data_IF_020708629287
#
_entry.id   IF_020708629287
#
_cell.length_a   1.000
_cell.length_b   1.000
_cell.length_c   1.000
_cell.angle_alpha   90.00
_cell.angle_beta   90.00
_cell.angle_gamma   90.00
#
_symmetry.space_group_name_H-M   'P 1'
#
loop_
_entity.id
_entity.type
_entity.pdbx_description
1 polymer ?
#
# COMPACT_ATOMS: atom_id res chain seq x y z
N UNK A 1 15.49 33.79 -42.50
CA UNK A 1 14.90 33.68 -40.97
C UNK A 1 14.54 32.48 -40.58
N UNK A 2 15.65 32.15 -39.37
CA UNK A 2 15.33 30.98 -38.70
C UNK A 2 14.25 31.02 -37.54
N UNK A 3 13.24 30.80 -37.41
CA UNK A 3 12.52 30.42 -36.64
C UNK A 3 13.06 29.52 -34.91
N UNK A 4 14.18 30.33 -34.13
CA UNK A 4 13.97 29.82 -33.02
C UNK A 4 12.86 29.35 -32.31
N UNK A 5 12.18 27.97 -31.99
CA UNK A 5 11.30 27.32 -31.24
C UNK A 5 12.14 27.73 -29.80
N UNK A 6 11.49 28.75 -28.92
CA UNK A 6 11.73 28.81 -27.84
C UNK A 6 10.67 28.15 -26.70
N UNK A 7 10.35 26.92 -26.89
CA UNK A 7 10.01 25.73 -26.26
C UNK A 7 10.44 25.26 -24.88
N UNK A 8 10.19 25.81 -23.87
CA UNK A 8 10.56 25.41 -22.26
C UNK A 8 10.81 23.79 -22.51
N UNK A 9 11.80 23.31 -21.98
CA UNK A 9 12.37 21.78 -22.08
C UNK A 9 11.29 21.13 -20.80
N UNK A 10 10.34 20.45 -21.38
CA UNK A 10 9.45 20.05 -20.21
C UNK A 10 10.76 18.80 -18.96
N UNK A 11 10.21 19.02 -18.36
CA UNK A 11 10.97 17.95 -16.79
C UNK A 11 9.16 17.28 -16.82
N UNK A 12 9.60 15.87 -16.12
CA UNK A 12 8.92 15.27 -16.01
C UNK A 12 9.43 14.54 -14.87
N UNK A 13 8.34 14.78 -13.52
CA UNK A 13 8.01 13.59 -12.54
C UNK A 13 7.87 12.59 -12.17
N UNK A 14 7.98 11.91 -11.24
CA UNK A 14 6.59 10.86 -10.92
C UNK A 14 7.26 10.59 -9.92
N UNK A 15 6.11 10.76 -8.89
CA UNK A 15 5.99 10.43 -7.55
C UNK A 15 4.71 9.08 -7.54
N UNK A 16 5.62 8.42 -6.11
CA UNK A 16 4.89 7.17 -6.14
C UNK A 16 5.15 6.87 -4.42
N UNK A 17 4.74 6.60 -3.60
CA UNK A 17 3.96 6.48 -2.57
C UNK A 17 4.18 5.27 -1.90
N UNK A 18 5.66 4.84 -1.10
CA UNK A 18 5.83 4.01 -0.68
C UNK A 18 4.90 3.11 0.37
N UNK A 19 4.14 2.12 -0.39
CA UNK A 19 3.52 1.07 0.98
C UNK A 19 2.05 2.01 1.04
N UNK A 20 1.28 3.25 0.69
CA UNK A 20 0.71 4.04 0.98
C UNK A 20 0.02 3.96 2.03
N UNK A 21 -0.96 2.84 1.72
CA UNK A 21 -2.27 2.65 2.62
C UNK A 21 -1.67 2.17 3.96
N UNK A 22 -0.52 1.41 3.85
CA UNK A 22 0.02 0.45 5.44
C UNK A 22 0.80 1.90 6.15
N UNK A 23 1.74 2.16 5.53
CA UNK A 23 2.23 3.48 5.72
C UNK A 23 1.60 4.39 6.74
N UNK A 24 0.32 4.92 6.12
CA UNK A 24 -0.80 5.22 7.02
C UNK A 24 -1.10 5.18 7.81
N UNK A 25 -1.21 3.76 8.11
CA UNK A 25 -2.09 3.42 9.05
C UNK A 25 -0.98 3.32 9.96
N UNK A 26 0.47 2.71 9.56
CA UNK A 26 1.42 2.70 10.42
C UNK A 26 1.62 3.76 11.50
N UNK A 27 1.85 5.11 10.57
CA UNK A 27 2.13 6.75 10.98
C UNK A 27 0.61 6.69 12.12
N UNK A 28 -0.76 6.34 12.10
CA UNK A 28 -1.58 6.94 12.89
C UNK A 28 -1.63 5.53 13.93
N UNK A 29 -1.49 4.51 14.20
CA UNK A 29 -1.13 3.16 14.65
C UNK A 29 -0.10 2.87 14.78
N UNK A 30 1.19 3.56 15.54
CA UNK A 30 2.58 3.30 15.76
C UNK A 30 2.38 2.02 16.30
N UNK A 31 1.19 1.08 17.09
CA UNK A 31 1.70 -0.56 17.94
C UNK A 31 2.01 -1.54 15.90
N UNK A 32 1.34 -0.84 14.65
CA UNK A 32 1.77 -1.48 13.47
C UNK A 32 3.01 -1.69 13.23
N UNK A 33 4.00 -1.02 13.44
CA UNK A 33 5.41 -0.11 12.93
C UNK A 33 5.82 -1.74 13.62
N UNK A 34 6.98 -2.34 12.12
CA UNK A 34 7.80 -3.95 12.33
C UNK A 34 7.14 -4.78 12.71
N UNK A 35 5.70 -4.82 12.15
CA UNK A 35 4.77 -6.01 12.04
C UNK A 35 4.29 -6.56 10.39
N UNK A 36 4.47 -7.14 10.21
CA UNK A 36 3.27 -7.73 8.75
C UNK A 36 1.80 -7.28 8.96
N UNK A 37 2.15 -6.32 8.52
CA UNK A 37 0.51 -5.38 8.10
C UNK A 37 0.00 -5.59 6.76
N UNK A 38 -1.72 -5.30 6.93
CA UNK A 38 -2.10 -5.92 5.34
C UNK A 38 -3.17 -5.04 5.50
N UNK A 39 -3.24 -4.04 4.45
CA UNK A 39 -4.30 -3.20 4.09
C UNK A 39 -5.30 -3.96 3.72
N UNK A 40 -7.15 -4.22 3.52
CA UNK A 40 -7.29 -4.95 2.73
C UNK A 40 -9.19 -5.33 3.42
N UNK A 41 -9.46 -7.14 2.76
CA UNK A 41 -10.81 -7.19 3.36
C UNK A 41 -9.71 -8.28 3.96
N UNK A 42 -11.00 -9.21 5.20
CA UNK A 42 -10.41 -10.06 5.79
C UNK A 42 -10.03 -11.43 5.48
N UNK A 43 -9.39 -11.83 5.85
CA UNK A 43 -9.09 -13.46 5.49
C UNK A 43 -10.49 -14.27 5.91
N UNK A 44 -11.25 -14.22 6.71
CA UNK A 44 -12.55 -14.69 7.46
C UNK A 44 -13.68 -14.32 6.28
N UNK A 45 -14.82 -15.57 6.43
CA UNK A 45 -16.14 -15.51 5.86
C UNK A 45 -15.71 -15.11 4.56
N UNK A 46 -16.46 -14.02 3.53
CA UNK A 46 -16.53 -14.18 1.91
C UNK A 46 -15.03 -14.29 1.82
N UNK A 47 -13.86 -13.76 2.32
CA UNK A 47 -12.87 -13.34 2.28
C UNK A 47 -12.64 -12.26 1.94
N UNK A 48 -11.66 -11.76 1.78
CA UNK A 48 -11.44 -10.31 0.77
C UNK A 48 -9.81 -10.48 -0.28
N UNK A 49 -9.59 -9.38 -0.40
CA UNK A 49 -7.99 -9.17 -1.43
C UNK A 49 -7.10 -8.26 -0.60
N UNK A 50 -5.84 -8.32 -0.79
CA UNK A 50 -4.39 -7.09 -0.28
C UNK A 50 -5.13 -6.22 -1.13
N UNK A 51 -5.56 -4.93 -0.49
CA UNK A 51 -5.23 -3.80 -0.83
C UNK A 51 -4.03 -2.91 -1.20
N UNK A 52 -2.84 -3.26 -0.14
CA UNK A 52 -1.97 -2.87 0.24
C UNK A 52 -1.41 -3.75 1.34
N UNK A 53 0.31 -4.10 1.30
CA UNK A 53 1.10 -4.76 1.85
C UNK A 53 2.28 -3.87 2.18
N UNK A 54 2.38 -3.88 3.80
CA UNK A 54 3.65 -3.45 4.60
C UNK A 54 4.99 -4.02 4.12
N UNK A 55 6.03 -3.41 4.30
CA UNK A 55 7.27 -4.28 3.95
C UNK A 55 7.58 -5.19 4.71
N UNK A 56 7.07 -5.40 6.01
CA UNK A 56 7.06 -5.78 6.23
C UNK A 56 6.59 -7.68 6.00
N UNK A 57 5.25 -6.92 5.28
CA UNK A 57 4.20 -8.46 5.08
C UNK A 57 5.32 -8.92 4.16
N UNK A 58 5.44 -8.05 2.99
CA UNK A 58 6.27 -8.43 2.03
C UNK A 58 7.58 -9.20 1.97
N UNK A 59 8.06 -9.15 2.95
CA UNK A 59 9.09 -10.34 3.33
C UNK A 59 8.40 -11.73 3.50
N UNK A 60 7.25 -11.84 3.73
CA UNK A 60 6.56 -13.11 3.43
C UNK A 60 5.76 -13.54 1.99
N UNK A 61 6.54 -12.68 0.87
CA UNK A 61 5.51 -12.51 -0.08
C UNK A 61 4.26 -11.89 -0.50
N UNK A 62 4.03 -11.45 0.54
CA UNK A 62 2.94 -10.91 0.46
C UNK A 62 2.59 -9.77 -0.52
N UNK A 63 1.72 -9.88 -1.64
CA UNK A 63 1.64 -9.05 -2.34
C UNK A 63 0.07 -8.13 -2.59
N UNK A 64 0.15 -6.78 -3.41
CA UNK A 64 -1.26 -6.21 -3.47
C UNK A 64 -2.30 -7.22 -4.66
N UNK A 65 -3.47 -7.27 -4.48
CA UNK A 65 -4.81 -8.00 -4.86
C UNK A 65 -4.08 -9.57 -4.68
N UNK A 66 -3.42 -9.92 -4.04
CA UNK A 66 -3.55 -11.32 -3.59
C UNK A 66 -5.05 -11.35 -2.71
N UNK A 67 -5.35 -12.87 -2.44
CA UNK A 67 -6.54 -13.01 -1.94
C UNK A 67 -5.76 -12.76 -0.54
N UNK A 68 -7.06 -12.31 0.63
CA UNK A 68 -6.50 -12.44 1.91
C UNK A 68 -6.13 -13.47 2.19
N UNK A 69 -7.14 -14.99 2.24
CA UNK A 69 -6.71 -16.02 2.86
C UNK A 69 -5.55 -16.77 2.40
N UNK A 70 -4.91 -16.10 1.05
CA UNK A 70 -3.55 -16.44 0.69
C UNK A 70 -2.65 -15.96 1.74
N UNK A 71 -3.02 -14.56 2.01
CA UNK A 71 -1.75 -13.59 2.98
C UNK A 71 -1.74 -14.23 3.86
N UNK A 72 -3.10 -14.65 4.60
CA UNK A 72 -2.75 -15.49 5.82
C UNK A 72 -2.04 -16.70 5.91
N UNK A 73 -2.75 -17.39 4.84
CA UNK A 73 -1.31 -18.83 4.76
C UNK A 73 0.04 -18.45 4.19
N UNK A 74 0.33 -17.67 4.17
CA UNK A 74 2.35 -16.67 3.66
C UNK A 74 2.47 -16.67 5.19
N UNK A 75 1.49 -15.92 6.14
CA UNK A 75 1.73 -15.01 6.95
C UNK A 75 0.97 -14.99 8.08
N UNK A 76 0.78 -16.63 8.84
CA UNK A 76 -0.60 -16.67 9.59
C UNK A 76 -0.71 -15.42 10.90
N UNK A 77 0.14 -14.74 11.43
CA UNK A 77 -0.10 -13.87 12.37
C UNK A 77 0.40 -12.70 11.49
N UNK A 78 -0.50 -12.27 10.31
CA UNK A 78 -0.41 -10.83 9.77
C UNK A 78 -1.44 -10.04 10.39
N UNK A 79 -1.44 -8.95 10.44
CA UNK A 79 -2.54 -8.15 11.05
C UNK A 79 -3.29 -7.29 9.91
N UNK A 80 -4.20 -7.58 9.64
CA UNK A 80 -5.76 -7.58 8.97
C UNK A 80 -6.21 -6.16 9.65
N UNK A 81 -6.31 -5.07 8.24
CA UNK A 81 -7.26 -3.94 8.69
C UNK A 81 -7.78 -3.22 8.02
N UNK A 82 -8.71 -2.89 7.88
CA UNK A 82 -10.06 -2.48 7.06
C UNK A 82 -9.40 -0.86 6.33
N UNK A 83 -9.73 -0.83 5.39
CA UNK A 83 -8.96 0.38 4.85
C UNK A 83 -9.52 1.75 5.18
N UNK A 84 -9.07 2.95 5.78
CA UNK A 84 -10.01 3.98 5.93
C UNK A 84 -9.21 5.06 4.93
N UNK A 85 -10.49 4.88 4.11
CA UNK A 85 -10.36 6.10 2.58
C UNK A 85 -10.24 7.38 2.63
N UNK A 86 -10.70 7.10 3.82
CA UNK A 86 -11.17 9.09 4.21
C UNK A 86 -9.94 9.59 5.02
N UNK A 87 -8.51 8.89 5.62
CA UNK A 87 -7.99 9.43 6.14
C UNK A 87 -6.75 9.33 5.23
N UNK A 88 -7.05 8.20 3.94
CA UNK A 88 -6.12 8.24 3.07
C UNK A 88 -5.86 9.94 1.90
N UNK A 89 -7.18 10.44 1.62
CA UNK A 89 -7.60 11.28 0.68
C UNK A 89 -6.85 12.43 1.77
N UNK A 90 -7.05 12.60 3.11
CA UNK A 90 -6.73 13.74 3.86
C UNK A 90 -4.82 14.04 4.01
N UNK A 91 -3.62 12.88 3.35
CA UNK A 91 -2.54 12.73 3.08
C UNK A 91 -2.37 13.87 2.00
#
# INVERSE_FOLDING_TARGET
>A
MVTESNNPIRKIIHIDMDAFYASVEQRDFPEYRGKPLVVGGSPEGRGGVVATASYEARKFGIKSAMTSKKAQQLCPYALFVRPRFDAYKDV
#
